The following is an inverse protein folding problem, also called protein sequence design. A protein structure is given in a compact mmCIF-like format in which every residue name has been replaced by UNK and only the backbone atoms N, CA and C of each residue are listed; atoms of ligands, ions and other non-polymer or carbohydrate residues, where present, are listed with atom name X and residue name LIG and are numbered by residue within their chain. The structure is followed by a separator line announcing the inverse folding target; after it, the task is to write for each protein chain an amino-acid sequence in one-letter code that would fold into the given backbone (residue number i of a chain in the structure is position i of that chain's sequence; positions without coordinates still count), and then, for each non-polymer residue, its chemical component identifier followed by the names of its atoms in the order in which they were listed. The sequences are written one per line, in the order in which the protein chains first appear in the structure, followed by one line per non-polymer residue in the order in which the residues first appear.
data_IF_887698045628
#
_entry.id   IF_887698045628
#
_cell.length_a   1.000
_cell.length_b   1.000
_cell.length_c   1.000
_cell.angle_alpha   90.00
_cell.angle_beta   90.00
_cell.angle_gamma   90.00
#
_symmetry.space_group_name_H-M   'P 1'
#
loop_
_entity.id
_entity.type
_entity.pdbx_description
1 polymer ?
#
# COMPACT_ATOMS: atom_id res chain seq x y z
N UNK A 1 -0.35 -15.73 7.09
CA UNK A 1 1.06 -15.32 7.10
C UNK A 1 1.25 -14.90 5.96
N UNK A 2 2.35 -14.32 5.44
CA UNK A 2 3.05 -14.05 4.82
C UNK A 2 4.37 -13.63 4.95
N UNK A 3 5.26 -14.32 4.43
CA UNK A 3 6.70 -14.00 4.27
C UNK A 3 7.20 -12.48 3.29
N UNK A 4 8.06 -11.37 3.83
CA UNK A 4 8.63 -9.94 3.84
C UNK A 4 10.07 -10.56 3.14
N UNK A 5 10.33 -10.34 1.49
CA UNK A 5 11.97 -10.55 1.31
C UNK A 5 12.27 -9.24 0.67
N UNK A 6 13.28 -9.24 0.39
CA UNK A 6 13.67 -7.65 -0.27
C UNK A 6 12.85 -7.04 -1.91
N UNK A 7 12.26 -8.32 -2.00
CA UNK A 7 11.58 -8.18 -3.61
C UNK A 7 10.18 -8.05 -3.21
N UNK A 8 9.36 -8.00 -2.03
CA UNK A 8 8.51 -7.86 -1.90
C UNK A 8 7.52 -9.47 -1.17
N UNK A 9 6.19 -9.24 -1.24
CA UNK A 9 5.77 -10.37 -0.17
C UNK A 9 5.99 -11.84 -1.64
N UNK A 10 6.85 -13.19 -0.66
CA UNK A 10 6.03 -14.11 -0.98
C UNK A 10 5.47 -14.79 -2.01
N UNK A 11 5.25 -15.05 -3.15
CA UNK A 11 4.33 -15.27 -3.57
C UNK A 11 3.78 -14.71 -4.53
N UNK A 12 3.89 -13.50 -4.24
CA UNK A 12 3.03 -12.05 -4.89
C UNK A 12 3.37 -12.38 -6.99
N UNK A 13 1.86 -12.10 -7.80
CA UNK A 13 2.72 -12.31 -9.42
C UNK A 13 3.34 -10.83 -9.55
N UNK A 14 3.20 -9.94 -8.87
CA UNK A 14 3.96 -8.53 -8.77
C UNK A 14 5.81 -8.45 -8.90
N UNK A 15 5.76 -9.82 -8.83
CA UNK A 15 7.75 -9.93 -8.67
C UNK A 15 8.29 -10.42 -10.17
N UNK A 16 7.32 -10.12 -10.77
CA UNK A 16 7.58 -9.94 -12.88
C UNK A 16 7.92 -8.30 -12.84
N UNK A 17 9.67 -8.56 -12.90
CA UNK A 17 10.75 -7.72 -14.12
C UNK A 17 10.57 -6.33 -13.68
N UNK A 18 11.61 -5.94 -14.03
CA UNK A 18 12.70 -4.36 -13.79
C UNK A 18 11.82 -3.16 -13.93
N UNK A 19 10.15 -3.56 -14.35
CA UNK A 19 9.32 -2.52 -14.90
C UNK A 19 8.33 -2.20 -13.82
N UNK A 20 7.69 -3.33 -12.84
CA UNK A 20 6.90 -3.13 -12.31
C UNK A 20 6.90 -3.72 -10.91
N UNK A 21 8.26 -4.48 -10.46
CA UNK A 21 8.46 -5.07 -9.60
C UNK A 21 10.04 -4.97 -8.86
N UNK A 22 10.28 -4.08 -7.92
CA UNK A 22 11.93 -3.73 -7.76
C UNK A 22 11.99 -3.33 -6.38
N UNK A 23 13.24 -3.44 -5.66
CA UNK A 23 13.23 -3.02 -4.11
C UNK A 23 12.76 -1.69 -3.71
N UNK A 24 12.70 -0.96 -4.90
CA UNK A 24 11.99 0.18 -4.55
C UNK A 24 10.54 -0.17 -4.47
N UNK A 25 9.77 -0.58 -4.69
CA UNK A 25 8.38 -0.99 -4.93
C UNK A 25 8.51 -2.34 -4.45
N UNK A 26 9.18 -3.02 -3.41
CA UNK A 26 8.46 -4.40 -2.85
C UNK A 26 7.61 -4.38 -2.16
N UNK A 27 6.68 -3.72 -1.49
CA UNK A 27 5.43 -3.73 -0.87
C UNK A 27 4.60 -2.25 -1.42
N UNK A 28 3.58 -2.49 -1.33
CA UNK A 28 2.47 -1.47 -1.72
C UNK A 28 1.64 -1.42 -0.80
N UNK A 29 1.15 -0.04 0.21
CA UNK A 29 0.72 -0.16 1.22
C UNK A 29 -0.73 0.55 1.01
N UNK A 30 -1.54 0.43 1.85
CA UNK A 30 -2.91 1.69 1.53
C UNK A 30 -3.72 1.37 3.48
N UNK A 31 -4.00 2.73 3.29
CA UNK A 31 -5.29 3.14 4.48
C UNK A 31 -6.27 2.11 4.40
N UNK A 32 -7.07 1.82 5.46
CA UNK A 32 -8.16 1.32 5.62
C UNK A 32 -9.28 2.44 5.65
N UNK A 33 -9.02 3.74 6.47
CA UNK A 33 -9.75 5.16 6.34
C UNK A 33 -10.00 5.10 5.45
N UNK A 34 -8.87 5.30 4.20
CA UNK A 34 -8.92 5.63 2.87
C UNK A 34 -10.14 5.53 2.29
N UNK A 35 -9.92 3.61 2.47
CA UNK A 35 -10.87 2.71 1.86
C UNK A 35 -12.35 3.06 2.15
N UNK A 36 -12.56 3.21 3.26
CA UNK A 36 -13.78 3.66 4.01
C UNK A 36 -14.22 4.76 3.79
N UNK A 37 -13.75 5.61 3.69
CA UNK A 37 -14.20 6.94 2.97
C UNK A 37 -14.34 6.84 1.62
N UNK A 38 -13.80 6.33 0.95
CA UNK A 38 -14.22 6.10 -0.75
C UNK A 38 -15.40 5.29 -0.88
N UNK A 39 -15.41 4.12 -0.02
CA UNK A 39 -16.70 3.26 0.45
C UNK A 39 -18.15 4.23 0.64
N UNK A 40 -17.91 5.06 1.37
CA UNK A 40 -18.86 6.25 1.93
C UNK A 40 -19.35 7.17 0.16
N UNK A 41 -18.26 7.44 -0.17
CA UNK A 41 -19.06 7.96 -1.42
C UNK A 41 -19.31 7.03 -2.31
N UNK A 42 -19.66 5.79 -2.11
CA UNK A 42 -20.25 5.03 -2.93
C UNK A 42 -19.43 4.13 -3.90
N UNK A 43 -18.48 3.83 -3.57
CA UNK A 43 -17.14 3.20 -4.18
C UNK A 43 -16.87 1.71 -3.94
N UNK A 44 -17.19 0.48 -4.47
CA UNK A 44 -17.59 -0.75 -4.21
C UNK A 44 -15.75 -1.39 -4.00
N UNK A 45 -14.90 -0.61 -3.29
CA UNK A 45 -13.50 -0.76 -2.74
C UNK A 45 -13.46 -1.90 -1.23
N UNK A 46 -12.60 -2.80 -1.30
CA UNK A 46 -12.27 -3.79 -0.36
C UNK A 46 -10.68 -3.28 -0.31
N UNK A 47 -10.33 -4.11 0.73
CA UNK A 47 -8.83 -4.35 0.87
C UNK A 47 -8.58 -5.44 -0.45
N UNK A 48 -7.22 -4.77 -0.54
CA UNK A 48 -6.50 -5.63 -2.27
C UNK A 48 -7.39 -5.27 -3.51
N UNK A 49 -8.19 -4.18 -2.86
CA UNK A 49 -8.86 -4.13 -4.76
C UNK A 49 -8.08 -2.93 -5.24
N UNK A 50 -7.55 -2.29 -5.03
CA UNK A 50 -6.69 -1.27 -5.67
C UNK A 50 -5.16 -2.41 -5.89
N UNK A 51 -5.24 -3.30 -5.60
CA UNK A 51 -3.35 -4.16 -5.84
C UNK A 51 -2.61 -3.67 -4.74
N UNK A 52 -2.63 -2.82 -3.62
CA UNK A 52 -1.87 -3.06 -2.45
C UNK A 52 -1.80 -4.10 -1.63
N UNK A 53 -0.44 -4.55 -1.43
CA UNK A 53 -0.25 -5.69 -0.83
C UNK A 53 -0.44 -6.30 0.84
N UNK A 54 -0.63 -5.09 0.93
CA UNK A 54 -0.90 -4.53 3.49
C UNK A 54 -1.71 -3.55 2.78
N UNK A 55 -3.15 -3.70 3.52
CA UNK A 55 -3.56 -2.64 4.38
C UNK A 55 -3.06 -2.54 5.61
N UNK A 56 -3.58 -1.15 6.76
CA UNK A 56 -2.89 -0.95 7.77
C UNK A 56 -4.18 0.44 7.98
N UNK A 57 -4.45 0.11 9.48
CA UNK A 57 -5.72 0.81 10.25
C UNK A 57 -4.81 1.21 11.25
N UNK A 58 -5.76 2.49 11.90
CA UNK A 58 -5.12 3.34 13.25
C UNK A 58 -3.68 4.30 13.08
N UNK A 59 -3.17 4.00 11.37
CA UNK A 59 -2.47 4.98 11.56
C UNK A 59 -2.24 6.28 10.90
N UNK A 60 -1.73 7.72 11.48
CA UNK A 60 -1.93 8.74 11.01
C UNK A 60 -0.81 8.31 8.91
N UNK A 61 -2.43 8.48 8.01
CA UNK A 61 -2.07 8.65 7.32
C UNK A 61 -1.08 9.42 6.33
N UNK A 62 -1.70 10.54 6.82
CA UNK A 62 -0.83 11.62 6.30
C UNK A 62 0.83 11.75 6.90
N UNK A 63 1.45 10.87 7.72
CA UNK A 63 2.64 10.77 7.90
C UNK A 63 3.33 9.85 7.38
N UNK A 64 2.21 9.21 6.68
CA UNK A 64 3.10 8.02 5.68
C UNK A 64 3.07 8.53 4.50
N UNK A 65 4.47 9.31 4.48
CA UNK A 65 5.15 10.02 3.03
C UNK A 65 6.49 9.39 3.00
N UNK A 66 7.15 9.78 1.67
CA UNK A 66 8.21 9.65 1.15
C UNK A 66 9.60 9.46 2.51
N UNK A 67 10.58 8.23 2.47
CA UNK A 67 11.04 8.87 3.75
C UNK A 67 10.67 8.02 5.15
N UNK A 68 9.35 7.83 5.27
CA UNK A 68 8.53 7.78 6.38
C UNK A 68 9.20 6.16 6.86
N UNK A 69 9.52 5.29 7.99
CA UNK A 69 9.58 4.32 7.99
C UNK A 69 8.27 3.82 8.94
N UNK A 70 8.18 2.34 8.51
CA UNK A 70 7.34 1.54 9.77
C UNK A 70 7.87 0.48 10.05
N UNK A 71 7.03 -0.07 11.38
CA UNK A 71 7.36 -1.36 11.83
C UNK A 71 5.82 -2.05 11.65
N UNK A 72 5.93 -3.09 10.81
CA UNK A 72 5.38 -3.94 10.73
C UNK A 72 5.03 -5.35 11.90
N UNK A 73 4.32 -5.89 12.61
CA UNK A 73 4.23 -6.92 13.47
C UNK A 73 5.84 -6.51 14.42
N UNK A 74 6.99 -7.29 14.30
CA UNK A 74 7.85 -7.71 15.21
C UNK A 74 8.92 -7.28 14.02
N UNK A 75 9.31 -8.14 13.31
CA UNK A 75 10.43 -8.57 12.68
C UNK A 75 10.22 -7.20 11.36
N UNK A 76 9.23 -6.92 11.08
CA UNK A 76 9.03 -6.21 9.08
C UNK A 76 9.32 -5.06 9.70
N UNK A 77 10.53 -4.30 8.89
CA UNK A 77 10.68 -2.54 8.82
C UNK A 77 10.40 -2.18 7.04
N UNK A 78 9.41 -1.27 6.82
CA UNK A 78 9.72 -1.06 5.17
C UNK A 78 10.25 1.08 5.40
N UNK A 79 10.32 0.98 4.26
CA UNK A 79 10.93 2.59 4.21
C UNK A 79 10.10 2.63 3.17
N UNK A 80 8.61 4.25 2.97
CA UNK A 80 8.49 4.65 1.92
C UNK A 80 8.98 5.37 1.01
N UNK A 81 8.85 4.85 -0.37
CA UNK A 81 9.80 5.25 -1.35
C UNK A 81 9.28 6.39 -1.85
N UNK A 82 8.03 6.10 -2.70
CA UNK A 82 7.07 7.01 -3.10
C UNK A 82 5.89 6.69 -3.26
N UNK A 83 5.06 7.46 -3.31
CA UNK A 83 3.65 7.40 -3.87
C UNK A 83 3.24 6.75 -4.70
N UNK A 84 2.21 6.19 -5.19
CA UNK A 84 2.09 5.26 -6.32
C UNK A 84 0.75 6.72 -7.15
N UNK A 85 2.00 5.91 -8.67
CA UNK A 85 0.61 7.11 -9.18
C UNK A 85 -0.76 6.05 -10.23
N UNK A 86 -2.19 6.33 -10.18
CA UNK A 86 -2.87 5.13 -10.10
C UNK A 86 -3.17 5.37 -11.70
N UNK A 87 -3.52 4.10 -12.00
CA UNK A 87 -3.41 3.55 -13.31
C UNK A 87 -4.76 2.90 -13.94
N UNK A 88 -4.96 2.36 -14.97
CA UNK A 88 -6.24 1.70 -15.80
C UNK A 88 -6.90 0.60 -15.19
N UNK A 89 -5.88 0.03 -14.73
CA UNK A 89 -5.82 -1.18 -13.78
C UNK A 89 -6.98 -1.29 -12.80
N UNK A 90 -7.00 -0.01 -12.30
CA UNK A 90 -7.84 0.23 -11.07
C UNK A 90 -9.20 0.82 -11.13
N UNK A 91 -9.54 1.10 -12.24
CA UNK A 91 -10.87 1.80 -12.83
C UNK A 91 -11.73 0.58 -12.34
N UNK A 92 -11.83 -0.63 -12.62
CA UNK A 92 -13.77 -1.12 -12.19
C UNK A 92 -13.72 -1.01 -10.56
N UNK A 93 -12.41 -0.66 -9.94
CA UNK A 93 -12.75 -0.52 -8.25
C UNK A 93 -13.58 1.28 -7.74
N UNK A 94 -13.91 1.67 -8.75
CA UNK A 94 -14.50 3.17 -9.07
C UNK A 94 -15.91 3.12 -9.50
N UNK A 95 -16.86 3.09 -8.63
CA UNK A 95 -18.17 3.49 -9.13
C UNK A 95 -17.97 4.87 -10.26
N UNK A 96 -18.09 4.67 -11.72
CA UNK A 96 -18.04 5.61 -12.66
C UNK A 96 -16.98 5.61 -13.14
N UNK A 97 -15.79 4.74 -12.83
CA UNK A 97 -14.56 4.80 -13.23
C UNK A 97 -13.77 5.88 -13.20
N UNK A 98 -13.86 6.99 -12.06
CA UNK A 98 -12.46 8.22 -11.79
C UNK A 98 -11.57 7.43 -10.49
N UNK A 99 -10.62 6.52 -11.04
CA UNK A 99 -9.59 5.96 -10.49
C UNK A 99 -8.49 7.04 -10.27
N UNK A 100 -8.80 8.26 -10.36
CA UNK A 100 -8.46 9.75 -10.29
C UNK A 100 -8.03 9.97 -8.61
N UNK A 101 -9.26 9.30 -7.85
CA UNK A 101 -9.48 9.78 -7.10
C UNK A 101 -8.26 9.58 -5.69
N UNK A 102 -7.69 8.46 -5.92
CA UNK A 102 -6.35 8.37 -4.90
C UNK A 102 -5.07 8.63 -5.57
N UNK A 103 -4.99 10.03 -6.32
CA UNK A 103 -3.82 10.46 -6.62
C UNK A 103 -2.81 11.57 -6.03
N UNK A 104 -2.31 11.09 -5.10
CA UNK A 104 -1.60 11.99 -4.47
C UNK A 104 -1.66 13.30 -4.78
N UNK A 105 -1.18 13.42 -6.09
CA UNK A 105 -1.49 15.05 -6.74
C UNK A 105 -2.32 15.66 -6.60
N UNK A 106 -4.21 15.09 -6.84
CA UNK A 106 -5.26 15.91 -6.73
C UNK A 106 -6.05 15.51 -5.15
N UNK A 107 -5.87 14.30 -4.84
CA UNK A 107 -6.02 14.06 -3.67
C UNK A 107 -5.19 13.84 -2.75
N UNK A 108 -4.59 14.38 -2.15
CA UNK A 108 -3.04 14.55 -1.21
C UNK A 108 -3.84 13.72 0.09
N UNK A 109 -2.88 12.92 0.79
CA UNK A 109 -3.90 11.39 1.50
C UNK A 109 -4.25 10.87 1.50
N UNK A 110 -4.90 10.51 0.13
CA UNK A 110 -6.08 9.48 -0.77
C UNK A 110 -4.97 8.66 -1.50
N UNK A 111 -3.88 8.35 -1.38
CA UNK A 111 -2.43 7.71 -2.18
C UNK A 111 -2.50 6.53 -1.39
N UNK A 112 -2.16 5.65 -2.72
CA UNK A 112 -1.37 4.22 -2.03
C UNK A 112 0.42 5.07 -2.05
N UNK A 113 0.62 3.91 -1.18
CA UNK A 113 2.11 4.30 -1.41
C UNK A 113 3.54 2.81 -1.02
N UNK A 114 4.53 3.16 -2.46
CA UNK A 114 5.48 1.79 -2.46
C UNK A 114 6.60 2.47 -1.07
N UNK A 115 6.40 1.31 -0.48
CA UNK A 115 7.93 0.87 0.34
C UNK A 115 9.05 -0.57 -0.18
N UNK A 116 10.24 0.08 0.49
CA UNK A 116 11.35 -1.14 0.74
C UNK A 116 10.98 -1.48 1.77
N UNK A 117 11.74 -2.84 1.45
CA UNK A 117 12.10 -3.62 2.82
C UNK A 117 13.57 -3.37 3.40
N UNK A 118 13.06 -2.82 4.63
CA UNK A 118 14.19 -2.43 5.76
C UNK A 118 14.91 -3.76 6.21
N UNK A 119 13.92 -4.30 6.91
CA UNK A 119 14.15 -5.39 7.63
C UNK A 119 12.73 -6.42 6.79
N UNK A 120 13.46 -7.87 6.60
CA UNK A 120 12.42 -9.12 5.93
C UNK A 120 12.08 -9.79 7.78
N UNK A 121 11.17 -10.60 7.21
CA UNK A 121 10.36 -11.31 8.35
C UNK A 121 9.02 -11.79 7.93
N UNK A 122 8.36 -12.01 9.23
CA UNK A 122 6.78 -13.13 8.67
C UNK A 122 5.57 -11.77 9.49
N UNK A 123 4.71 -11.49 8.54
CA UNK A 123 3.96 -10.86 8.35
C UNK A 123 2.23 -11.93 8.54
N UNK A 124 1.68 -11.17 9.84
CA UNK A 124 0.56 -11.88 9.97
C UNK A 124 -0.49 -10.70 10.03
N UNK A 125 -2.06 -11.30 9.41
CA UNK A 125 -3.54 -10.69 9.64
C UNK A 125 -3.49 -10.05 11.12
N UNK A 126 -3.44 -8.78 11.08
CA UNK A 126 -3.76 -8.36 12.30
C UNK A 126 -2.48 -7.61 13.28
N UNK A 127 -1.23 -8.41 12.75
CA UNK A 127 0.17 -7.84 13.35
C UNK A 127 -0.41 -5.99 13.75
N UNK A 128 0.26 -5.71 14.98
CA UNK A 128 0.69 -4.25 14.75
C UNK A 128 1.20 -3.15 13.85
N UNK A 129 0.78 -1.85 13.31
CA UNK A 129 1.47 -1.44 12.69
C UNK A 129 2.04 0.21 13.58
N UNK A 130 3.46 0.41 13.45
CA UNK A 130 3.40 2.10 13.95
C UNK A 130 4.91 2.37 13.17
N UNK A 131 4.38 3.66 13.31
CA UNK A 131 5.37 4.45 12.20
C UNK A 131 6.77 4.59 13.32
N UNK A 132 8.37 5.29 12.71
CA UNK A 132 9.29 5.26 13.41
C UNK A 132 10.04 6.07 13.71
#
# INVERSE_FOLDING_TARGET
MARITPLGLEGDAHRDGEHHGGPERAVCLFAMEAIRELQAEGHPLVPGALGENVTLEGLDWSAVQPGTRLQLGDEVVLEVTRYTTPCFNIRPAFRGGDYSLVSQKRHPGRSRVYARVIATGMLHGGDPARLL
#
